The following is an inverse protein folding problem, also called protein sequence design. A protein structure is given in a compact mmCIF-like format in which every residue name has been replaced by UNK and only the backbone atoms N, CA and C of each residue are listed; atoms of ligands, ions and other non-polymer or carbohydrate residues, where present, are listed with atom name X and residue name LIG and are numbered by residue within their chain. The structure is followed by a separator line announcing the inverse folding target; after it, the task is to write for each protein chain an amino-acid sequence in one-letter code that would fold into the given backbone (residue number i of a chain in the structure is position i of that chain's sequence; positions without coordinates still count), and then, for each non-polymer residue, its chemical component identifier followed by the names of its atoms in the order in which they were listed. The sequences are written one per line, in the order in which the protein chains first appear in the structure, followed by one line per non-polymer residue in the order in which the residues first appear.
data_IF_119736029032
#
_entry.id   IF_119736029032
#
_cell.length_a   1.000
_cell.length_b   1.000
_cell.length_c   1.000
_cell.angle_alpha   90.00
_cell.angle_beta   90.00
_cell.angle_gamma   90.00
#
_symmetry.space_group_name_H-M   'P 1'
#
loop_
_entity.id
_entity.type
_entity.pdbx_description
1 polymer ?
#
# COMPACT_ATOMS: atom_id res chain seq x y z
N UNK A 1 7.89 15.25 13.21
CA UNK A 1 6.56 15.22 13.24
C UNK A 1 6.24 13.61 13.79
N UNK A 2 5.55 13.58 15.15
CA UNK A 2 5.31 12.15 15.49
C UNK A 2 3.77 12.55 15.08
N UNK A 3 3.41 10.72 14.36
CA UNK A 3 1.99 10.95 13.99
C UNK A 3 0.83 10.37 15.61
N UNK A 4 -0.14 11.11 15.71
CA UNK A 4 -0.87 10.48 16.99
C UNK A 4 -0.98 8.77 17.16
N UNK A 5 -0.63 7.88 18.03
CA UNK A 5 -1.33 6.91 18.02
C UNK A 5 -2.42 6.15 17.76
N UNK A 6 -3.56 6.84 18.02
CA UNK A 6 -5.17 6.48 17.35
C UNK A 6 -5.22 6.45 15.97
N UNK A 7 -4.40 7.75 15.12
CA UNK A 7 -4.00 8.28 13.74
C UNK A 7 -3.92 7.13 12.87
N UNK A 8 -2.34 6.66 13.70
CA UNK A 8 -1.36 5.78 13.02
C UNK A 8 -2.29 4.48 13.19
N UNK A 9 -3.12 3.80 14.23
CA UNK A 9 -3.61 2.65 14.07
C UNK A 9 -4.83 2.94 13.41
N UNK A 10 -5.18 3.85 12.85
CA UNK A 10 -6.52 4.22 11.82
C UNK A 10 -5.88 3.67 10.56
N UNK A 11 -4.72 4.51 10.22
CA UNK A 11 -3.77 4.42 8.88
C UNK A 11 -3.53 2.88 8.88
N UNK A 12 -3.19 2.11 9.57
CA UNK A 12 -2.96 0.92 9.68
C UNK A 12 -3.89 -0.29 9.18
N UNK A 13 -4.97 0.05 9.83
CA UNK A 13 -6.40 -0.39 9.38
C UNK A 13 -6.44 -0.30 7.71
N UNK A 14 -6.50 1.35 7.62
CA UNK A 14 -6.70 1.13 6.46
C UNK A 14 -5.85 0.30 5.16
N UNK A 15 -4.41 0.37 5.75
CA UNK A 15 -3.09 0.08 4.98
C UNK A 15 -3.47 -0.86 4.48
N UNK A 16 -3.97 -2.02 5.59
CA UNK A 16 -4.77 -3.61 5.73
C UNK A 16 -5.26 -3.61 4.37
N UNK A 17 -6.62 -3.03 4.65
CA UNK A 17 -7.62 -3.41 3.57
C UNK A 17 -7.40 -2.75 2.37
N UNK A 18 -6.37 -2.15 1.89
CA UNK A 18 -5.89 -1.37 0.85
C UNK A 18 -4.93 -2.44 0.21
N UNK A 19 -4.30 -3.08 0.95
CA UNK A 19 -2.90 -4.66 0.36
C UNK A 19 -4.41 -5.62 0.06
N UNK A 20 -5.56 -5.78 0.60
CA UNK A 20 -5.96 -7.15 0.20
C UNK A 20 -6.98 -6.64 -1.12
N UNK A 21 -7.26 -5.10 -1.38
CA UNK A 21 -7.83 -4.77 -2.37
C UNK A 21 -6.63 -4.68 -3.68
N UNK A 22 -5.94 -4.13 -3.48
CA UNK A 22 -4.09 -4.54 -4.46
C UNK A 22 -4.42 -5.74 -5.06
N UNK A 23 -3.87 -7.02 -3.86
CA UNK A 23 -3.61 -8.55 -4.54
C UNK A 23 -5.08 -8.78 -4.97
N UNK A 24 -5.94 -8.42 -4.62
CA UNK A 24 -7.56 -8.84 -5.47
C UNK A 24 -7.71 -8.36 -6.54
N UNK A 25 -7.16 -7.32 -6.75
CA UNK A 25 -6.75 -6.54 -8.27
C UNK A 25 -5.81 -7.17 -9.18
N UNK A 26 -4.93 -7.55 -8.50
CA UNK A 26 -3.70 -8.10 -8.91
C UNK A 26 -3.71 -9.58 -9.71
N UNK A 27 -4.84 -10.37 -8.67
CA UNK A 27 -5.03 -11.71 -9.28
C UNK A 27 -5.98 -12.38 -10.12
N UNK A 28 -7.10 -11.17 -9.81
CA UNK A 28 -8.41 -11.90 -10.56
C UNK A 28 -8.92 -10.14 -11.69
N UNK A 29 -8.20 -9.59 -11.76
CA UNK A 29 -8.78 -8.50 -12.99
C UNK A 29 -8.56 -9.34 -13.86
N UNK A 30 -8.64 -9.78 -15.28
CA UNK A 30 -8.58 -10.50 -16.59
C UNK A 30 -7.43 -9.53 -16.97
N UNK A 31 -6.35 -10.19 -17.61
CA UNK A 31 -5.60 -9.10 -18.30
C UNK A 31 -5.62 -8.31 -19.57
N UNK A 32 -7.08 -8.63 -20.00
CA UNK A 32 -7.63 -7.51 -21.05
C UNK A 32 -7.90 -5.84 -20.24
N UNK A 33 -8.42 -6.07 -19.01
CA UNK A 33 -8.46 -5.01 -17.96
C UNK A 33 -7.03 -4.60 -17.85
N UNK A 34 -6.38 -5.11 -17.45
CA UNK A 34 -4.61 -4.85 -17.72
C UNK A 34 -4.05 -3.83 -18.27
N UNK A 35 -4.50 -4.20 -19.83
CA UNK A 35 -3.61 -3.31 -20.60
C UNK A 35 -4.38 -2.10 -20.86
N UNK A 36 -5.61 -1.91 -20.11
CA UNK A 36 -6.43 -0.52 -20.57
C UNK A 36 -5.85 0.03 -18.97
N UNK A 37 -4.99 0.47 -18.44
CA UNK A 37 -4.55 0.58 -17.15
C UNK A 37 -5.35 2.26 -16.75
N UNK A 38 -6.36 1.99 -15.98
CA UNK A 38 -7.41 2.75 -15.68
C UNK A 38 -6.99 4.04 -14.81
N UNK A 39 -7.09 5.06 -14.60
CA UNK A 39 -6.63 6.18 -14.13
C UNK A 39 -7.05 6.01 -12.60
N UNK A 40 -8.58 5.24 -12.13
CA UNK A 40 -8.67 5.00 -10.72
C UNK A 40 -7.88 3.98 -10.46
N UNK A 41 -7.07 2.89 -11.15
CA UNK A 41 -6.00 1.81 -10.48
C UNK A 41 -4.73 2.87 -10.15
N UNK A 42 -4.51 3.43 -11.29
CA UNK A 42 -3.56 4.63 -10.74
C UNK A 42 -3.49 5.14 -9.51
N UNK A 43 -4.46 5.81 -9.38
CA UNK A 43 -4.93 6.72 -8.37
C UNK A 43 -4.51 5.98 -6.94
N UNK A 44 -5.29 4.82 -7.49
CA UNK A 44 -4.95 3.71 -6.01
C UNK A 44 -3.99 3.70 -5.52
N UNK A 45 -3.14 3.03 -6.66
CA UNK A 45 -1.54 2.45 -6.52
C UNK A 45 -0.62 3.79 -5.46
N UNK A 46 -0.64 5.02 -6.10
CA UNK A 46 -0.20 6.20 -5.30
C UNK A 46 -0.68 6.16 -3.94
N UNK A 47 -1.78 6.01 -3.87
CA UNK A 47 -2.63 6.42 -3.07
C UNK A 47 -1.87 5.40 -1.21
N UNK A 48 -2.22 4.37 -1.74
CA UNK A 48 -1.44 2.83 -1.35
C UNK A 48 0.08 3.30 -1.09
N UNK A 49 0.99 3.19 -1.84
CA UNK A 49 2.21 3.42 -2.05
C UNK A 49 2.77 4.89 -1.23
N UNK A 50 1.67 5.79 -0.77
CA UNK A 50 2.08 7.37 0.34
C UNK A 50 1.70 6.79 1.51
N UNK A 51 0.54 5.64 1.47
CA UNK A 51 0.01 5.03 2.74
C UNK A 51 0.96 4.06 3.56
N UNK A 52 1.62 3.13 2.66
CA UNK A 52 2.51 1.81 3.54
C UNK A 52 3.66 2.64 3.70
N UNK A 53 4.20 3.92 3.05
CA UNK A 53 5.36 4.79 3.06
C UNK A 53 5.04 5.69 4.11
N UNK A 54 4.20 6.05 4.85
CA UNK A 54 3.55 6.35 5.69
C UNK A 54 3.87 5.28 7.23
N UNK A 55 2.85 4.68 6.83
CA UNK A 55 3.01 3.32 8.05
C UNK A 55 4.04 2.86 8.35
N UNK A 56 4.82 2.54 7.34
CA UNK A 56 6.04 1.69 7.50
C UNK A 56 7.59 2.87 8.10
N UNK A 57 7.13 3.74 7.61
CA UNK A 57 8.40 4.86 8.13
C UNK A 57 8.23 5.69 9.69
N UNK A 58 6.98 6.35 9.54
CA UNK A 58 6.00 6.88 10.50
C UNK A 58 5.81 6.27 11.91
N UNK A 59 6.28 5.34 12.40
CA UNK A 59 6.02 4.27 13.30
C UNK A 59 6.20 5.67 14.37
N UNK A 60 4.88 5.29 15.47
CA UNK A 60 5.36 6.54 16.95
C UNK A 60 6.16 5.57 17.61
N UNK A 61 7.04 6.41 18.69
CA UNK A 61 8.09 5.45 19.54
C UNK A 61 7.10 4.37 20.26
N UNK A 62 5.76 4.92 20.87
CA UNK A 62 5.09 4.11 21.68
C UNK A 62 4.51 3.04 20.81
N UNK A 63 4.62 2.24 19.90
CA UNK A 63 3.89 1.75 19.03
C UNK A 63 4.86 0.83 18.14
N UNK A 64 4.31 -0.50 18.46
CA UNK A 64 5.55 -1.71 17.92
C UNK A 64 4.42 -2.51 16.76
N UNK A 65 5.31 -2.37 15.35
CA UNK A 65 4.17 -2.86 14.16
C UNK A 65 5.26 -4.11 14.17
N UNK A 66 4.77 -5.12 13.99
CA UNK A 66 5.55 -6.50 13.72
C UNK A 66 6.63 -6.44 12.55
N UNK A 67 7.61 -6.99 13.03
CA UNK A 67 8.56 -6.77 11.93
C UNK A 67 7.99 -7.53 10.59
N UNK A 68 7.19 -8.62 10.40
CA UNK A 68 6.73 -9.49 8.89
C UNK A 68 5.49 -8.02 8.52
N UNK A 69 5.05 -7.27 8.99
CA UNK A 69 4.05 -6.34 8.69
C UNK A 69 5.34 -5.40 7.77
N UNK A 70 6.18 -4.28 8.23
CA UNK A 70 6.75 -3.99 7.84
C UNK A 70 7.45 -4.59 6.46
N UNK A 71 8.09 -5.66 6.82
CA UNK A 71 8.84 -6.60 5.65
C UNK A 71 6.94 -6.24 4.57
N UNK A 72 6.35 -6.96 4.91
CA UNK A 72 4.64 -7.01 4.10
C UNK A 72 4.96 -5.39 3.13
N UNK A 73 4.72 -4.56 3.95
CA UNK A 73 4.76 -3.11 3.35
C UNK A 73 6.09 -2.43 2.68
N UNK A 74 7.22 -3.18 2.78
CA UNK A 74 8.50 -2.77 2.03
C UNK A 74 8.01 -3.39 0.67
N UNK A 75 7.77 -4.74 0.51
CA UNK A 75 7.39 -5.35 -0.87
C UNK A 75 6.44 -4.74 -1.59
N UNK A 76 5.02 -4.33 -0.77
CA UNK A 76 4.28 -3.61 -1.61
C UNK A 76 4.43 -2.45 -2.32
N UNK A 77 5.74 -1.36 -1.37
CA UNK A 77 6.27 -0.54 -2.21
C UNK A 77 7.10 -0.67 -3.49
N UNK A 78 7.71 -2.16 -3.43
CA UNK A 78 8.58 -2.65 -4.35
C UNK A 78 7.91 -3.12 -5.54
N UNK A 79 6.32 -3.81 -4.89
CA UNK A 79 5.62 -4.14 -6.01
C UNK A 79 4.94 -3.30 -6.88
N UNK A 80 4.75 -1.92 -6.11
CA UNK A 80 3.78 -0.64 -6.55
C UNK A 80 4.63 -0.54 -7.48
N UNK A 81 6.00 0.28 -6.88
CA UNK A 81 7.06 0.66 -7.81
C UNK A 81 7.20 -0.20 -9.23
N UNK A 82 7.19 -1.41 -9.41
CA UNK A 82 7.74 -2.07 -10.80
C UNK A 82 6.34 -1.88 -10.92
N UNK A 83 4.83 -1.72 -11.39
CA UNK A 83 3.55 -1.97 -11.32
C UNK A 83 3.32 -0.25 -12.21
N UNK A 84 4.23 0.77 -11.22
CA UNK A 84 4.18 2.35 -11.63
C UNK A 84 5.28 2.28 -12.96
N UNK A 85 6.76 1.67 -12.78
CA UNK A 85 7.30 2.09 -13.40
C UNK A 85 7.55 1.20 -15.59
N UNK A 86 6.73 -0.34 -14.97
CA UNK A 86 7.03 -1.22 -15.95
C UNK A 86 5.34 -1.31 -16.73
N UNK A 87 4.51 -0.63 -16.20
CA UNK A 87 3.09 -0.75 -16.69
C UNK A 87 2.57 0.46 -17.12
N UNK A 88 2.64 1.80 -16.82
CA UNK A 88 2.18 2.73 -17.08
C UNK A 88 2.55 2.96 -18.80
#
# INVERSE_FOLDING_TARGET
MTIPRKTFRFLRIITIIMTFIFWANMLFVPDKILVTYNTSFFIFDIIYFILAFIVSYFEPKDYHVPKIEKLIGFIMIIVIMIKLFFFS
#
